data_IF_055271072992
#
_entry.id   IF_055271072992
#
_cell.length_a   1.000
_cell.length_b   1.000
_cell.length_c   1.000
_cell.angle_alpha   90.00
_cell.angle_beta   90.00
_cell.angle_gamma   90.00
#
_symmetry.space_group_name_H-M   'P 1'
#
loop_
_entity.id
_entity.type
_entity.pdbx_description
1 polymer ?
#
# COMPACT_ATOMS: atom_id res chain seq x y z
N UNK A 1 -11.53 3.25 38.92
CA UNK A 1 -11.56 2.10 38.53
C UNK A 1 -10.64 1.48 38.08
N UNK A 2 -9.84 0.49 38.05
CA UNK A 2 -8.48 0.16 36.58
C UNK A 2 -9.42 -0.53 36.32
N UNK A 3 -9.57 -0.16 35.47
CA UNK A 3 -10.34 -1.22 34.19
C UNK A 3 -9.34 -2.61 33.40
N UNK A 4 -9.38 -3.70 33.67
CA UNK A 4 -8.69 -4.75 33.10
C UNK A 4 -8.29 -4.74 31.78
N UNK A 5 -7.58 -4.87 30.81
CA UNK A 5 -7.13 -5.15 29.52
C UNK A 5 -8.70 -5.97 28.67
N UNK A 6 -9.61 -6.07 27.71
CA UNK A 6 -10.48 -6.43 27.11
C UNK A 6 -9.65 -8.34 26.88
N UNK A 7 -10.32 -9.42 27.01
CA UNK A 7 -10.00 -10.77 26.67
C UNK A 7 -9.96 -10.54 25.50
N UNK A 8 -10.13 -9.83 24.42
CA UNK A 8 -9.33 -10.36 22.97
C UNK A 8 -7.99 -10.17 22.30
N UNK A 9 -7.12 -10.01 23.99
CA UNK A 9 -5.51 -10.04 23.85
C UNK A 9 -4.51 -11.01 23.16
N UNK A 10 -4.99 -11.25 21.95
CA UNK A 10 -4.10 -11.89 21.34
C UNK A 10 -2.67 -11.32 21.71
N UNK A 11 -1.80 -11.28 22.88
CA UNK A 11 -0.85 -10.57 22.77
C UNK A 11 0.20 -11.82 22.91
N UNK A 12 0.20 -12.32 21.46
CA UNK A 12 1.05 -13.39 21.51
C UNK A 12 2.61 -12.46 20.27
N UNK A 13 3.58 -12.77 20.34
CA UNK A 13 4.54 -12.31 19.36
C UNK A 13 4.27 -12.50 18.33
N UNK A 14 3.67 -11.08 17.64
CA UNK A 14 3.99 -11.29 15.98
C UNK A 14 5.18 -11.11 15.39
N UNK A 15 6.25 -12.00 15.10
CA UNK A 15 7.69 -11.69 14.69
C UNK A 15 7.76 -10.78 13.67
N UNK A 16 6.97 -10.58 12.92
CA UNK A 16 6.90 -9.94 11.67
C UNK A 16 5.91 -9.14 11.81
N UNK A 17 5.72 -8.22 12.34
CA UNK A 17 4.20 -7.73 12.36
C UNK A 17 4.49 -6.55 13.44
N UNK A 18 4.59 -4.90 13.22
CA UNK A 18 4.98 -4.21 14.32
C UNK A 18 3.59 -3.74 14.98
N UNK A 19 3.35 -3.94 16.21
CA UNK A 19 2.57 -3.54 16.76
C UNK A 19 1.98 -2.40 17.14
N UNK A 20 0.76 -1.88 16.95
CA UNK A 20 0.29 -0.96 16.78
C UNK A 20 0.04 0.00 17.90
N UNK A 21 0.91 1.13 18.98
CA UNK A 21 0.30 1.24 19.99
C UNK A 21 0.60 3.10 19.69
N UNK A 22 1.15 3.48 19.12
CA UNK A 22 0.86 5.11 18.37
C UNK A 22 0.61 5.39 17.20
N UNK A 23 -1.00 5.57 17.02
CA UNK A 23 -1.17 6.05 15.87
C UNK A 23 -0.55 7.25 14.75
N UNK A 24 -0.96 8.11 15.86
CA UNK A 24 -0.24 9.83 15.95
C UNK A 24 1.14 9.89 15.35
N UNK A 25 2.02 8.95 16.18
CA UNK A 25 3.54 9.39 15.83
C UNK A 25 3.96 8.71 15.19
N UNK A 26 3.54 7.23 14.28
CA UNK A 26 3.90 6.57 13.33
C UNK A 26 3.22 7.21 11.85
N UNK A 27 2.25 7.39 11.65
CA UNK A 27 1.96 8.37 10.80
C UNK A 27 3.11 9.31 10.11
N UNK A 28 3.18 10.19 11.31
CA UNK A 28 4.54 11.06 11.06
C UNK A 28 5.96 10.79 11.37
N UNK A 29 6.13 9.59 11.17
CA UNK A 29 7.66 8.59 11.51
C UNK A 29 7.55 7.83 9.96
N UNK A 30 6.34 8.06 9.46
CA UNK A 30 6.63 6.92 7.55
C UNK A 30 6.04 8.06 6.69
N UNK A 31 6.34 9.17 6.87
CA UNK A 31 5.55 10.39 5.89
C UNK A 31 4.41 9.96 5.15
N UNK A 32 3.34 9.31 5.80
CA UNK A 32 1.99 8.49 5.24
C UNK A 32 1.64 9.47 4.67
N UNK A 33 0.91 9.40 3.47
CA UNK A 33 -0.09 10.14 3.10
C UNK A 33 -1.59 9.95 2.82
N UNK A 34 -2.13 9.43 4.16
CA UNK A 34 -3.42 8.68 4.95
C UNK A 34 -3.26 9.18 6.27
N UNK A 35 -4.42 9.83 6.11
CA UNK A 35 -5.46 10.09 7.44
C UNK A 35 -6.83 9.83 8.01
N UNK A 36 -6.37 8.07 7.47
CA UNK A 36 -7.85 7.37 7.72
C UNK A 36 -7.15 6.24 8.67
N UNK A 37 -8.41 5.96 9.49
CA UNK A 37 -8.00 4.98 9.82
C UNK A 37 -8.25 3.31 9.57
N UNK A 38 -6.71 2.58 9.85
CA UNK A 38 -6.22 1.36 9.71
C UNK A 38 -6.37 0.46 10.31
N UNK A 39 -7.67 0.02 10.54
CA UNK A 39 -8.02 -1.10 11.40
C UNK A 39 -7.24 -2.06 11.37
N UNK A 40 -6.56 -2.65 10.24
CA UNK A 40 -5.55 -3.95 9.58
C UNK A 40 -4.19 -3.32 9.44
N UNK A 41 -2.95 -4.57 9.05
CA UNK A 41 -2.02 -4.23 8.97
C UNK A 41 -2.01 -3.42 7.16
N UNK A 42 -0.82 -2.53 7.14
CA UNK A 42 -0.72 -2.20 5.78
C UNK A 42 0.35 -3.21 5.39
N UNK A 43 0.18 -3.13 4.22
CA UNK A 43 1.16 -4.58 3.31
C UNK A 43 2.27 -3.86 2.22
N UNK A 44 1.56 -3.00 1.77
CA UNK A 44 2.47 -1.60 0.67
C UNK A 44 1.58 -0.08 0.77
N UNK A 45 2.58 0.41 0.74
CA UNK A 45 2.00 2.08 0.14
C UNK A 45 3.02 2.22 -0.62
N UNK A 46 2.84 3.46 -1.52
CA UNK A 46 3.87 4.26 -2.24
C UNK A 46 3.11 5.62 -2.91
N UNK A 47 3.85 6.83 -2.61
CA UNK A 47 3.66 7.86 -3.67
C UNK A 47 4.17 7.90 -4.42
N UNK A 48 4.55 7.03 -5.27
CA UNK A 48 5.17 7.02 -6.67
C UNK A 48 6.19 8.11 -6.77
N UNK A 49 6.94 8.34 -6.21
CA UNK A 49 8.06 9.50 -6.47
C UNK A 49 9.23 8.76 -6.86
N UNK A 50 9.64 7.47 -6.88
CA UNK A 50 10.30 6.66 -7.35
C UNK A 50 10.03 6.33 -8.92
N UNK A 51 8.98 6.91 -8.98
CA UNK A 51 8.41 6.48 -10.19
C UNK A 51 7.49 4.74 -10.46
N UNK A 52 7.48 4.05 -10.85
CA UNK A 52 6.73 3.11 -11.28
C UNK A 52 7.67 1.83 -11.48
N UNK A 53 9.00 1.52 -10.92
CA UNK A 53 9.90 0.75 -11.21
C UNK A 53 9.90 -0.32 -10.20
N UNK A 54 8.78 -0.14 -9.25
CA UNK A 54 8.69 -1.13 -8.07
C UNK A 54 7.06 -1.50 -8.22
N UNK A 55 6.57 -1.68 -9.43
CA UNK A 55 5.29 -2.32 -9.55
C UNK A 55 4.99 -2.76 -10.97
N UNK A 56 4.47 -3.72 -11.18
CA UNK A 56 4.11 -4.11 -12.60
C UNK A 56 2.94 -3.39 -13.27
N UNK A 57 3.23 -3.02 -14.57
CA UNK A 57 1.95 -2.46 -14.85
C UNK A 57 1.15 -3.47 -15.90
N UNK A 58 -0.06 -3.45 -16.08
CA UNK A 58 -0.76 -4.06 -16.95
C UNK A 58 -1.56 -3.10 -17.96
N UNK A 59 -1.56 -3.62 -19.22
CA UNK A 59 -3.03 -3.02 -20.25
C UNK A 59 -3.20 -4.30 -20.56
N UNK A 60 -4.74 -3.93 -20.75
CA UNK A 60 -4.84 -4.90 -21.67
C UNK A 60 -4.98 -5.28 -22.69
N UNK A 61 -5.54 -6.05 -24.06
CA UNK A 61 -5.29 -5.86 -25.53
C UNK A 61 -6.40 -4.99 -26.22
N UNK A 62 -5.74 -4.05 -26.43
CA UNK A 62 -6.22 -2.48 -26.71
C UNK A 62 -5.01 -1.50 -27.34
N UNK A 63 -5.48 -0.30 -28.21
CA UNK A 63 -4.22 -0.25 -28.79
C UNK A 63 -4.14 1.73 -27.95
N UNK A 64 -5.28 1.98 -26.75
CA UNK A 64 -5.57 2.76 -26.65
C UNK A 64 -5.35 3.31 -24.87
N UNK A 65 -5.31 2.33 -24.27
CA UNK A 65 -5.00 1.91 -23.07
C UNK A 65 -3.53 2.26 -21.98
N UNK A 66 -3.63 3.12 -21.24
CA UNK A 66 -2.01 3.28 -20.57
C UNK A 66 -1.99 3.48 -19.01
N UNK A 67 -1.24 2.74 -18.83
CA UNK A 67 -0.96 3.32 -17.14
C UNK A 67 0.56 4.43 -17.39
N UNK A 68 0.37 5.55 -16.70
CA UNK A 68 1.76 6.15 -16.67
C UNK A 68 1.36 7.24 -15.68
N UNK A 69 3.18 7.40 -14.92
CA UNK A 69 2.98 8.82 -14.08
C UNK A 69 2.73 10.17 -14.25
N UNK A 70 1.94 10.78 -13.46
CA UNK A 70 0.77 12.20 -14.18
C UNK A 70 1.42 12.72 -12.89
N UNK A 71 1.56 14.28 -13.15
CA UNK A 71 1.96 15.61 -11.90
C UNK A 71 0.30 16.24 -11.63
N UNK A 72 -0.52 16.61 -12.26
CA UNK A 72 -1.17 17.29 -12.40
C UNK A 72 -2.69 17.07 -11.28
N UNK A 73 -2.70 15.63 -10.98
CA UNK A 73 -3.91 15.24 -10.11
C UNK A 73 -3.38 14.57 -8.76
N UNK A 74 -1.60 14.80 -8.58
CA UNK A 74 -1.58 14.52 -7.38
C UNK A 74 -1.81 14.76 -5.73
N UNK A 75 -2.68 14.10 -5.53
CA UNK A 75 -2.92 14.03 -3.52
C UNK A 75 -1.65 14.58 -2.88
N UNK A 76 -0.66 13.74 -2.94
CA UNK A 76 0.72 14.24 -2.33
C UNK A 76 1.87 14.21 -2.98
N UNK A 77 2.84 14.84 -3.10
CA UNK A 77 4.15 14.55 -3.94
C UNK A 77 3.89 15.22 -5.27
N UNK A 78 4.59 14.91 -5.95
CA UNK A 78 4.67 15.56 -7.32
C UNK A 78 3.92 14.28 -8.32
N UNK A 79 3.92 13.48 -7.88
CA UNK A 79 3.31 12.26 -8.80
C UNK A 79 2.39 11.27 -8.07
N UNK A 80 1.32 10.90 -9.27
CA UNK A 80 0.51 10.17 -8.88
C UNK A 80 0.32 8.88 -10.31
N UNK A 81 -0.46 8.01 -10.25
CA UNK A 81 -0.53 7.16 -11.23
C UNK A 81 -2.06 7.14 -12.20
N UNK A 82 -2.20 7.84 -13.07
CA UNK A 82 -3.68 7.67 -13.77
C UNK A 82 -3.10 6.36 -14.64
N UNK A 83 -4.32 5.64 -14.75
CA UNK A 83 -4.89 4.96 -15.51
C UNK A 83 -6.30 4.71 -16.59
N UNK A 84 -5.52 4.31 -17.69
CA UNK A 84 -6.29 4.57 -18.45
C UNK A 84 -7.20 3.38 -19.58
N UNK A 85 -8.43 3.25 -20.11
CA UNK A 85 -8.49 2.37 -20.53
C UNK A 85 -9.58 3.07 -22.05
N UNK A 86 -9.18 2.39 -23.11
CA UNK A 86 -10.34 2.92 -24.12
C UNK A 86 -11.10 2.34 -24.34
N UNK A 87 -11.55 1.40 -23.75
CA UNK A 87 -12.82 0.49 -24.24
C UNK A 87 -13.26 -0.08 -22.56
N UNK A 88 -15.20 0.06 -22.46
CA UNK A 88 -15.03 -0.72 -21.35
C UNK A 88 -15.37 -1.77 -20.97
N UNK A 89 -14.23 -2.91 -22.09
CA UNK A 89 -14.23 -4.12 -21.37
C UNK A 89 -13.05 -3.99 -21.66
N UNK A 90 -12.00 -3.38 -21.38
CA UNK A 90 -10.41 -3.18 -21.14
C UNK A 90 -10.03 -3.11 -19.88
N UNK A 91 -8.89 -3.65 -18.85
CA UNK A 91 -8.48 -3.51 -18.15
C UNK A 91 -6.73 -2.81 -18.41
N UNK A 92 -6.66 -1.83 -17.07
CA UNK A 92 -5.51 -1.14 -16.76
C UNK A 92 -5.66 -1.66 -15.51
N UNK A 93 -4.48 -1.70 -15.30
CA UNK A 93 -3.92 -2.31 -13.49
C UNK A 93 -2.51 -2.12 -12.92
N UNK A 94 -2.04 -2.17 -12.05
CA UNK A 94 -0.88 -1.98 -11.09
C UNK A 94 -0.87 -2.82 -10.87
N UNK A 95 -0.03 -4.00 -10.25
CA UNK A 95 -0.06 -4.76 -9.40
C UNK A 95 1.54 -5.06 -8.71
N UNK A 96 1.82 -5.49 -7.53
CA UNK A 96 2.54 -5.76 -6.88
C UNK A 96 2.97 -7.61 -6.06
N UNK A 97 3.83 -8.17 -6.17
CA UNK A 97 4.32 -9.26 -5.54
C UNK A 97 5.12 -8.83 -4.56
N UNK A 98 4.15 -9.41 -3.35
CA UNK A 98 4.72 -9.57 -1.87
C UNK A 98 4.82 -10.49 -1.97
N UNK A 99 6.11 -11.28 -1.61
CA UNK A 99 6.45 -12.95 -1.00
C UNK A 99 5.16 -13.07 0.07
N UNK A 100 4.75 -14.04 0.12
CA UNK A 100 4.07 -14.49 1.57
C UNK A 100 4.81 -14.83 2.63
N UNK A 101 5.07 -14.31 4.13
CA UNK A 101 6.13 -14.80 4.98
C UNK A 101 6.20 -16.01 5.45
N UNK A 102 5.29 -16.74 5.21
CA UNK A 102 5.46 -18.07 5.31
C UNK A 102 6.22 -18.80 4.46
N UNK A 103 6.50 -18.32 3.20
CA UNK A 103 7.01 -19.37 2.06
C UNK A 103 8.22 -18.63 1.32
N UNK A 104 8.62 -17.50 1.97
CA UNK A 104 9.90 -17.14 1.44
C UNK A 104 10.88 -16.89 2.44
N UNK A 105 12.29 -17.25 2.43
CA UNK A 105 13.20 -17.72 3.44
C UNK A 105 14.00 -16.64 2.77
N UNK A 106 13.77 -15.20 2.56
CA UNK A 106 13.97 -14.10 2.39
C UNK A 106 14.54 -13.38 4.10
N UNK A 107 15.15 -14.37 4.96
CA UNK A 107 14.84 -14.21 6.16
C UNK A 107 15.86 -14.87 7.18
N UNK A 108 17.44 -14.95 6.80
CA UNK A 108 18.46 -15.26 7.33
C UNK A 108 19.32 -14.11 7.36
#
# INVERSE_FOLDING_TARGET
MPHGTPDWGLVGPKDTVYGLDDLGEHAVRLGTPHLWDRRGDVIWMSDFREGLGDVGTFVGPGAGGSVVLHTEYARQGAYCVQLTTDKDDEIAFLHKYLPFPVYSSEGH
#
